data_IF_887763784590
#
_entry.id   IF_887763784590
#
_cell.length_a   1.000
_cell.length_b   1.000
_cell.length_c   1.000
_cell.angle_alpha   90.00
_cell.angle_beta   90.00
_cell.angle_gamma   90.00
#
_symmetry.space_group_name_H-M   'P 1'
#
loop_
_entity.id
_entity.type
_entity.pdbx_description
1 polymer ?
#
# COMPACT_ATOMS: atom_id res chain seq x y z
N UNK A 1 9.35 24.73 -26.24
CA UNK A 1 9.35 23.30 -25.93
C UNK A 1 8.61 22.76 -24.70
N UNK A 2 7.04 23.22 -24.53
CA UNK A 2 6.65 22.72 -23.32
C UNK A 2 5.81 21.42 -23.31
N UNK A 3 6.83 20.47 -22.72
CA UNK A 3 6.11 18.85 -22.73
C UNK A 3 4.81 19.22 -21.56
N UNK A 4 3.72 19.24 -22.27
CA UNK A 4 2.66 18.44 -21.86
C UNK A 4 2.59 17.55 -20.38
N UNK A 5 2.91 17.93 -18.82
CA UNK A 5 2.34 17.32 -17.72
C UNK A 5 1.24 17.29 -17.77
N UNK A 6 0.29 15.99 -18.45
CA UNK A 6 -0.52 16.04 -18.28
C UNK A 6 -0.58 14.40 -18.68
N UNK A 7 -0.45 13.90 -17.60
CA UNK A 7 -0.13 12.48 -17.13
C UNK A 7 -0.26 12.23 -15.71
N UNK A 8 -1.94 12.55 -15.28
CA UNK A 8 -2.54 11.67 -14.13
C UNK A 8 -2.07 10.31 -14.31
N UNK A 9 -1.19 9.97 -13.02
CA UNK A 9 -0.85 8.23 -12.66
C UNK A 9 -2.29 7.66 -13.18
N UNK A 10 -2.18 6.68 -13.64
CA UNK A 10 -3.49 5.92 -13.55
C UNK A 10 -3.64 5.49 -11.97
N UNK A 11 -5.10 5.81 -11.28
CA UNK A 11 -5.43 5.23 -10.36
C UNK A 11 -5.18 3.73 -9.80
N UNK A 12 -4.74 3.26 -8.73
CA UNK A 12 -4.68 1.55 -8.61
C UNK A 12 -5.95 1.20 -8.11
N UNK A 13 -6.29 0.07 -8.13
CA UNK A 13 -7.12 -0.80 -7.66
C UNK A 13 -7.19 -1.23 -6.23
N UNK A 14 -8.31 -1.32 -4.88
CA UNK A 14 -7.76 -2.01 -3.70
C UNK A 14 -7.31 -2.83 -3.91
N UNK A 15 -7.84 -3.91 -4.77
CA UNK A 15 -7.40 -5.55 -4.95
C UNK A 15 -5.58 -5.06 -5.30
N UNK A 16 -5.19 -4.43 -6.50
CA UNK A 16 -4.02 -4.84 -6.50
C UNK A 16 -3.44 -4.11 -5.63
N UNK A 17 -3.57 -2.94 -4.50
CA UNK A 17 -2.91 -2.25 -3.03
C UNK A 17 -2.63 -3.80 -2.57
N UNK A 18 -4.13 -4.58 -2.50
CA UNK A 18 -3.87 -5.78 -1.45
C UNK A 18 -2.90 -6.85 -1.93
N UNK A 19 -2.55 -7.08 -3.34
CA UNK A 19 -1.94 -7.96 -3.63
C UNK A 19 -0.11 -7.53 -3.36
N UNK A 20 0.30 -6.34 -3.57
CA UNK A 20 1.45 -6.22 -3.45
C UNK A 20 1.78 -5.83 -2.26
N UNK A 21 0.60 -5.23 -1.05
CA UNK A 21 1.08 -5.51 0.19
C UNK A 21 1.42 -6.56 1.11
N UNK A 22 0.24 -7.84 0.64
CA UNK A 22 0.60 -8.97 1.05
C UNK A 22 1.85 -9.59 0.58
N UNK A 23 2.55 -9.55 -0.39
CA UNK A 23 3.71 -9.85 -1.11
C UNK A 23 4.90 -9.31 -0.61
N UNK A 24 4.99 -7.78 0.11
CA UNK A 24 6.37 -7.35 0.71
C UNK A 24 6.08 -8.01 1.85
N UNK A 25 4.92 -8.21 2.61
CA UNK A 25 4.72 -8.28 3.93
C UNK A 25 5.21 -9.76 4.06
N UNK A 26 4.92 -10.43 3.26
CA UNK A 26 5.12 -12.21 3.44
C UNK A 26 6.84 -12.30 3.29
N UNK A 27 7.21 -11.43 2.45
CA UNK A 27 8.49 -11.87 2.10
C UNK A 27 9.66 -11.03 3.36
N UNK A 28 8.87 -10.02 4.24
CA UNK A 28 9.50 -9.77 4.94
C UNK A 28 8.97 -10.99 6.64
N UNK A 29 7.87 -11.57 6.37
CA UNK A 29 8.01 -12.50 7.61
C UNK A 29 8.65 -14.15 6.89
N UNK A 30 8.63 -14.57 5.91
CA UNK A 30 9.64 -15.20 5.67
C UNK A 30 11.20 -15.19 5.82
N UNK A 31 11.59 -13.65 5.93
CA UNK A 31 12.73 -13.41 6.31
C UNK A 31 13.86 -13.02 4.75
N UNK A 32 13.09 -13.31 3.76
CA UNK A 32 13.36 -12.66 2.19
C UNK A 32 13.58 -11.27 2.13
N UNK A 33 13.49 -10.67 2.66
CA UNK A 33 13.66 -8.92 3.01
C UNK A 33 13.98 -9.07 4.79
N UNK A 34 15.07 -8.43 4.73
CA UNK A 34 15.65 -7.66 6.41
C UNK A 34 14.72 -6.49 6.57
N UNK A 35 15.21 -6.09 7.41
CA UNK A 35 14.16 -4.76 8.25
C UNK A 35 14.13 -3.39 7.24
N UNK A 36 15.79 -3.41 6.86
CA UNK A 36 15.63 -2.07 5.97
C UNK A 36 15.30 -2.22 4.47
N UNK A 37 15.39 -3.07 4.10
CA UNK A 37 14.60 -3.59 2.67
C UNK A 37 13.40 -3.62 2.61
N UNK A 38 12.72 -3.84 3.92
CA UNK A 38 11.14 -3.95 3.95
C UNK A 38 10.53 -2.66 4.03
N UNK A 39 11.56 -1.85 4.86
CA UNK A 39 10.93 -0.35 4.94
C UNK A 39 11.05 0.51 4.16
N UNK A 40 12.14 0.20 3.42
CA UNK A 40 12.40 0.82 2.12
C UNK A 40 11.07 0.92 1.24
N UNK A 41 10.97 -0.44 0.94
CA UNK A 41 9.84 -1.20 -0.16
C UNK A 41 8.60 -0.47 0.53
N UNK A 42 8.39 -0.45 1.65
CA UNK A 42 6.69 -0.24 1.98
C UNK A 42 6.51 1.17 2.12
N UNK A 43 7.28 2.08 2.62
CA UNK A 43 7.41 3.52 2.39
C UNK A 43 7.08 3.71 0.57
N UNK A 44 8.42 3.22 -0.12
CA UNK A 44 8.13 3.25 -1.87
C UNK A 44 6.65 3.09 -2.16
N UNK A 45 6.11 2.34 -1.60
CA UNK A 45 4.62 1.52 -2.24
C UNK A 45 3.57 2.38 -1.33
N UNK A 46 3.71 3.28 -0.16
CA UNK A 46 2.87 4.67 0.29
C UNK A 46 2.66 5.74 -0.29
N UNK A 47 4.06 5.96 -0.51
CA UNK A 47 4.28 7.33 -1.83
C UNK A 47 3.93 6.69 -2.79
N UNK A 48 4.19 5.61 -3.65
CA UNK A 48 3.29 5.61 -4.73
C UNK A 48 1.98 5.45 -4.65
N UNK A 49 1.67 4.96 -3.79
CA UNK A 49 -0.45 4.96 -3.79
C UNK A 49 -1.19 6.49 -3.66
N UNK A 50 -0.03 6.74 -3.04
CA UNK A 50 -0.70 8.67 -2.79
C UNK A 50 -0.47 9.21 -3.98
N UNK A 51 0.34 9.10 -4.75
CA UNK A 51 0.54 10.15 -6.29
C UNK A 51 -0.46 9.67 -6.81
N UNK A 52 -0.65 7.96 -7.34
CA UNK A 52 -1.71 7.14 -8.04
C UNK A 52 -2.99 7.73 -7.83
N UNK A 53 -3.52 7.77 -6.47
CA UNK A 53 -4.78 7.73 -5.47
C UNK A 53 -5.02 6.16 -5.40
N UNK A 54 -6.18 5.64 -4.83
CA UNK A 54 -6.72 4.27 -4.97
C UNK A 54 -8.10 4.59 -5.33
N UNK A 55 -8.71 3.61 -6.04
CA UNK A 55 -9.81 3.93 -6.92
C UNK A 55 -10.96 3.14 -5.79
N UNK A 56 -12.22 3.62 -5.66
CA UNK A 56 -13.07 3.54 -4.94
C UNK A 56 -13.47 4.66 -3.33
N UNK A 57 -14.31 4.41 -2.99
CA UNK A 57 -14.21 4.68 -1.57
C UNK A 57 -13.69 3.90 -0.02
N UNK A 58 -13.05 5.08 0.62
CA UNK A 58 -12.42 4.29 1.98
C UNK A 58 -12.90 3.14 2.65
N UNK A 59 -14.42 3.55 2.51
CA UNK A 59 -15.18 1.98 3.26
C UNK A 59 -14.56 0.68 2.14
N UNK A 60 -14.19 0.79 0.76
CA UNK A 60 -14.21 -0.01 0.01
C UNK A 60 -12.78 -0.70 0.07
N UNK A 61 -12.09 0.80 0.15
CA UNK A 61 -10.39 0.13 0.45
C UNK A 61 -10.09 -0.55 1.65
N UNK A 62 -10.73 -0.28 2.98
CA UNK A 62 -10.87 -0.74 4.05
C UNK A 62 -11.17 -1.93 4.21
N UNK A 63 -12.48 -2.62 3.18
CA UNK A 63 -12.70 -3.36 3.49
C UNK A 63 -11.80 -4.44 2.46
N UNK A 64 -11.51 -4.34 1.35
CA UNK A 64 -10.32 -4.60 0.71
C UNK A 64 -9.06 -5.17 1.50
N UNK A 65 -8.46 -4.40 2.00
CA UNK A 65 -6.99 -4.54 3.04
C UNK A 65 -7.43 -4.98 4.33
N UNK A 66 -8.45 -5.26 4.65
CA UNK A 66 -8.40 -5.46 6.40
C UNK A 66 -8.16 -6.58 6.62
N UNK A 67 -8.68 -8.14 5.70
CA UNK A 67 -8.51 -9.22 5.66
C UNK A 67 -7.19 -9.36 6.14
N UNK A 68 -5.98 -8.57 5.98
CA UNK A 68 -4.78 -8.76 5.49
C UNK A 68 -4.01 -8.47 6.58
N UNK A 69 -4.60 -7.80 7.50
CA UNK A 69 -4.30 -7.24 9.08
C UNK A 69 -4.89 -8.16 9.98
N UNK A 70 -6.09 -8.65 9.50
CA UNK A 70 -6.75 -9.56 10.54
C UNK A 70 -6.52 -11.31 10.50
N UNK A 71 -5.46 -11.45 9.10
CA UNK A 71 -4.51 -13.09 8.88
C UNK A 71 -3.28 -13.04 9.50
N UNK A 72 -3.02 -11.46 9.73
CA UNK A 72 -1.64 -11.58 10.43
C UNK A 72 -0.48 -11.05 9.21
N UNK A 73 -0.94 -11.51 8.12
CA UNK A 73 0.05 -10.88 6.85
C UNK A 73 0.79 -9.15 6.60
N UNK A 74 -0.36 -8.48 7.26
CA UNK A 74 0.68 -6.78 7.73
C UNK A 74 0.31 -6.93 9.09
N UNK A 75 1.17 -6.61 9.98
CA UNK A 75 1.35 -6.37 11.27
C UNK A 75 0.84 -5.13 12.02
N UNK A 76 0.14 -5.04 12.94
CA UNK A 76 -0.59 -3.96 13.92
C UNK A 76 0.08 -2.46 13.17
N UNK A 77 0.98 -2.39 13.90
CA UNK A 77 2.50 -1.08 13.79
C UNK A 77 2.09 -0.74 11.94
N UNK A 78 2.67 -1.89 10.90
CA UNK A 78 2.58 -1.73 9.81
C UNK A 78 1.20 -1.06 8.83
N UNK A 79 0.27 -1.65 9.58
CA UNK A 79 -1.02 -1.62 9.32
C UNK A 79 -1.94 0.12 9.83
N UNK A 80 -1.46 0.60 11.40
CA UNK A 80 -1.72 1.78 11.69
C UNK A 80 -0.96 2.74 10.98
N UNK A 81 -0.04 2.59 10.33
CA UNK A 81 1.02 3.35 9.64
C UNK A 81 0.48 3.40 7.98
N UNK A 82 0.15 2.74 7.48
CA UNK A 82 -0.86 2.62 6.24
C UNK A 82 -1.96 3.32 6.08
N UNK A 83 -3.02 2.99 6.85
CA UNK A 83 -4.05 3.53 7.03
C UNK A 83 -4.15 5.34 7.56
N UNK A 84 -3.34 5.65 8.58
CA UNK A 84 -3.05 6.93 8.49
C UNK A 84 -2.36 7.53 7.41
N UNK A 85 -1.25 6.60 6.60
CA UNK A 85 -0.47 8.04 5.42
C UNK A 85 -1.36 7.84 4.34
N UNK A 86 -2.22 6.91 4.54
CA UNK A 86 -3.47 6.85 3.07
C UNK A 86 -4.29 7.76 3.19
N UNK A 87 -4.72 8.50 4.74
CA UNK A 87 -5.90 8.74 5.03
C UNK A 87 -7.18 8.40 4.99
N UNK A 88 -7.23 6.73 5.41
CA UNK A 88 -8.24 6.32 5.42
C UNK A 88 -9.27 5.75 7.11
N UNK A 89 -7.95 6.35 7.47
CA UNK A 89 -8.88 6.94 9.36
C UNK A 89 -8.63 8.37 9.83
#
# INVERSE_FOLDING_TARGET
MTDPKDGALKPITPARVASELSKISAQRQNGELDKYEYEHRFSRMISELRDRRIEGSRAEILAELTPLREQGVVTAPDWQRLVRQLGLV
#
